data_IF_221482455258
#
_entry.id   IF_221482455258
#
_cell.length_a   1.000
_cell.length_b   1.000
_cell.length_c   1.000
_cell.angle_alpha   90.00
_cell.angle_beta   90.00
_cell.angle_gamma   90.00
#
_symmetry.space_group_name_H-M   'P 1'
#
loop_
_entity.id
_entity.type
_entity.pdbx_description
1 polymer ?
#
# COMPACT_ATOMS: atom_id res chain seq x y z
N UNK A 1 -3.71 -21.52 -6.61
CA UNK A 1 -3.74 -21.54 -4.87
C UNK A 1 -2.33 -21.24 -4.96
N UNK A 2 -1.88 -22.44 -5.19
CA UNK A 2 0.00 -21.92 -4.93
C UNK A 2 0.45 -21.03 -4.97
N UNK A 3 0.20 -19.54 -5.51
CA UNK A 3 0.84 -18.58 -5.73
C UNK A 3 0.26 -17.44 -4.95
N UNK A 4 -0.99 -17.82 -3.94
CA UNK A 4 -1.46 -16.54 -3.14
C UNK A 4 -0.69 -17.07 -1.76
N UNK A 5 -0.86 -18.54 -1.64
CA UNK A 5 -0.18 -19.07 -0.38
C UNK A 5 1.19 -18.46 0.23
N UNK A 6 2.06 -18.81 -1.26
CA UNK A 6 3.73 -17.91 -1.13
C UNK A 6 3.76 -16.60 -1.08
N UNK A 7 2.57 -15.61 -1.76
CA UNK A 7 2.82 -13.83 -1.34
C UNK A 7 2.34 -13.93 0.48
N UNK A 8 1.27 -14.91 0.78
CA UNK A 8 1.10 -14.59 1.94
C UNK A 8 2.57 -15.24 2.78
N UNK A 9 3.21 -15.84 2.73
CA UNK A 9 4.29 -16.42 3.30
C UNK A 9 4.91 -15.11 3.20
N UNK A 10 5.50 -14.45 1.94
CA UNK A 10 6.48 -13.72 1.37
C UNK A 10 5.89 -12.27 2.84
N UNK A 11 4.77 -11.99 2.35
CA UNK A 11 4.42 -10.81 3.38
C UNK A 11 4.76 -10.82 5.29
N UNK A 12 4.53 -12.32 5.86
CA UNK A 12 4.33 -12.65 6.78
C UNK A 12 5.90 -12.52 7.78
N UNK A 13 7.00 -12.84 6.76
CA UNK A 13 8.44 -12.56 6.10
C UNK A 13 9.16 -11.08 6.38
N UNK A 14 8.03 -10.08 5.71
CA UNK A 14 8.65 -8.85 5.99
C UNK A 14 8.04 -7.84 6.71
N UNK A 15 6.88 -8.61 7.52
CA UNK A 15 5.99 -7.83 8.22
C UNK A 15 6.83 -8.63 9.92
N UNK A 16 7.16 -9.72 9.82
CA UNK A 16 8.05 -9.88 11.32
C UNK A 16 9.42 -9.23 11.43
N UNK A 17 9.99 -8.64 10.16
CA UNK A 17 11.36 -7.94 10.52
C UNK A 17 11.41 -7.05 11.47
N UNK A 18 12.43 -6.87 12.12
CA UNK A 18 12.92 -6.04 13.79
C UNK A 18 13.97 -5.38 12.10
N UNK A 19 13.45 -3.97 11.65
CA UNK A 19 13.81 -2.69 11.22
C UNK A 19 15.01 -2.19 12.68
N UNK A 20 16.05 -1.08 11.92
CA UNK A 20 16.64 -0.21 12.89
C UNK A 20 15.21 0.86 12.67
N UNK A 21 15.68 2.05 13.84
CA UNK A 21 15.12 3.14 14.05
C UNK A 21 15.00 4.02 12.92
N UNK A 22 14.35 4.63 12.17
CA UNK A 22 14.78 4.96 10.64
C UNK A 22 13.48 6.45 10.96
N UNK A 23 13.15 6.54 12.05
CA UNK A 23 11.77 7.20 12.74
C UNK A 23 12.36 8.76 12.57
N UNK A 24 12.40 9.99 11.62
CA UNK A 24 12.43 11.64 11.29
C UNK A 24 11.48 11.84 11.83
N UNK A 25 11.55 13.31 11.88
CA UNK A 25 10.85 14.29 12.06
C UNK A 25 10.71 14.70 10.55
N UNK A 26 10.65 14.32 9.06
CA UNK A 26 10.49 14.20 7.95
C UNK A 26 9.78 13.27 7.81
N UNK A 27 8.00 14.22 7.52
CA UNK A 27 6.66 13.55 6.98
C UNK A 27 6.66 14.48 5.74
N UNK A 28 6.69 13.04 4.40
CA UNK A 28 6.05 13.80 3.33
C UNK A 28 4.11 13.49 2.81
N UNK A 29 3.84 14.38 1.96
CA UNK A 29 2.74 14.64 1.64
C UNK A 29 2.15 14.10 0.47
N UNK A 30 1.89 13.08 0.14
CA UNK A 30 1.45 12.22 -1.28
C UNK A 30 -0.30 12.97 -1.68
N UNK A 31 -0.50 13.98 -0.83
CA UNK A 31 -1.85 15.20 -1.12
C UNK A 31 -1.57 15.76 -2.05
N UNK A 32 -0.10 16.38 -2.35
CA UNK A 32 -0.43 17.87 -3.18
C UNK A 32 -0.96 17.45 -4.48
N UNK A 33 -1.20 16.18 -5.17
CA UNK A 33 -1.34 15.58 -6.44
C UNK A 33 -2.67 14.24 -6.42
N UNK A 34 -3.04 14.26 -5.42
CA UNK A 34 -4.04 13.42 -5.15
C UNK A 34 -5.72 13.63 -4.05
N UNK A 35 -7.15 13.00 -5.24
CA UNK A 35 -8.07 12.93 -4.30
C UNK A 35 -8.25 11.98 -3.48
N UNK A 36 -8.92 12.01 -2.26
CA UNK A 36 -9.02 10.55 -2.06
C UNK A 36 -10.55 10.51 -2.10
N UNK A 37 -10.55 8.98 -2.31
CA UNK A 37 -11.86 8.43 -3.49
C UNK A 37 -12.47 7.71 -2.24
N UNK A 38 -11.83 7.07 -1.37
CA UNK A 38 -11.97 6.40 0.17
C UNK A 38 -11.17 5.93 1.05
N UNK A 39 -11.86 6.78 2.19
CA UNK A 39 -11.32 6.84 3.32
C UNK A 39 -10.94 5.68 4.28
N UNK A 40 -9.62 5.12 5.34
CA UNK A 40 -9.18 4.55 5.84
C UNK A 40 -10.45 3.69 6.88
N UNK A 41 -10.79 2.63 6.95
CA UNK A 41 -12.05 1.61 7.86
C UNK A 41 -13.19 2.33 7.41
N UNK A 42 -13.49 2.19 5.68
CA UNK A 42 -14.72 2.47 5.25
C UNK A 42 -15.03 0.82 4.76
N UNK A 43 -16.07 1.05 5.33
CA UNK A 43 -17.05 -0.76 4.83
C UNK A 43 -17.01 -0.90 3.28
N UNK A 44 -16.91 -1.38 2.66
CA UNK A 44 -16.63 -2.29 0.98
C UNK A 44 -17.60 -3.05 1.48
N UNK A 45 -18.18 -3.15 -0.02
CA UNK A 45 -18.93 -4.98 -0.63
C UNK A 45 -17.71 -5.23 -1.40
N UNK A 46 -17.43 -6.09 -1.01
CA UNK A 46 -15.85 -7.12 -2.38
C UNK A 46 -17.22 -8.55 -2.70
N UNK A 47 -17.38 -8.28 -4.51
CA UNK A 47 -17.98 -8.99 -4.84
C UNK A 47 -16.93 -10.30 -5.21
N UNK A 48 -16.70 -11.47 -5.10
CA UNK A 48 -16.48 -12.23 -5.62
C UNK A 48 -16.87 -12.90 -7.17
N UNK A 49 -16.01 -13.07 -7.96
CA UNK A 49 -16.94 -13.56 -9.13
C UNK A 49 -15.72 -14.81 -9.90
N UNK A 50 -16.30 -15.95 -10.41
CA UNK A 50 -16.24 -16.89 -11.33
C UNK A 50 -16.70 -17.26 -12.47
N UNK A 51 -15.83 -18.06 -13.51
CA UNK A 51 -16.39 -17.78 -14.65
C UNK A 51 -16.89 -19.40 -14.85
N UNK A 52 -18.01 -19.44 -15.35
CA UNK A 52 -18.87 -20.67 -15.60
C UNK A 52 -19.49 -20.36 -17.26
N UNK A 53 -18.80 -21.49 -18.04
CA UNK A 53 -19.27 -21.21 -19.56
C UNK A 53 -19.26 -20.04 -19.96
N UNK A 54 -18.03 -19.63 -19.82
CA UNK A 54 -17.63 -17.95 -20.45
C UNK A 54 -18.79 -17.05 -19.70
N UNK A 55 -19.37 -17.33 -18.42
CA UNK A 55 -20.58 -15.99 -17.80
C UNK A 55 -19.77 -15.66 -16.82
N UNK A 56 -19.62 -14.84 -16.56
CA UNK A 56 -19.09 -14.06 -15.36
C UNK A 56 -20.34 -14.51 -14.02
N UNK A 57 -19.97 -15.18 -13.04
CA UNK A 57 -21.22 -15.60 -12.33
C UNK A 57 -20.69 -14.89 -10.76
N UNK A 58 -21.51 -14.17 -9.99
CA UNK A 58 -21.29 -14.13 -8.68
C UNK A 58 -21.46 -14.97 -7.75
N UNK A 59 -20.15 -15.44 -7.03
CA UNK A 59 -19.62 -16.86 -6.17
C UNK A 59 -20.29 -16.21 -5.17
N UNK A 60 -19.64 -14.75 -4.20
CA UNK A 60 -19.87 -14.34 -2.95
C UNK A 60 -19.66 -13.21 -2.98
N UNK A 61 -20.52 -12.32 -1.78
CA UNK A 61 -20.09 -11.06 -1.41
C UNK A 61 -19.83 -10.61 -0.39
N UNK A 62 -18.87 -10.23 0.57
CA UNK A 62 -18.51 -9.50 1.63
C UNK A 62 -18.12 -8.44 1.72
N UNK A 63 -18.48 -7.83 3.31
CA UNK A 63 -18.63 -6.74 4.06
C UNK A 63 -17.16 -6.70 3.86
N UNK A 64 -16.15 -5.90 3.78
CA UNK A 64 -14.50 -5.75 4.13
C UNK A 64 -14.49 -4.72 4.24
N UNK A 65 -13.63 -4.58 5.55
CA UNK A 65 -13.13 -2.99 5.75
C UNK A 65 -11.44 -2.79 4.74
N UNK A 66 -11.49 -1.60 4.54
CA UNK A 66 -10.35 -0.80 4.19
C UNK A 66 -9.90 -0.24 4.75
N UNK A 67 -8.66 -1.37 4.76
CA UNK A 67 -7.58 -1.16 5.95
C UNK A 67 -5.98 -0.16 5.17
N UNK A 68 -6.79 1.23 4.54
CA UNK A 68 -5.66 2.08 3.99
C UNK A 68 -6.59 3.14 3.31
N UNK A 69 -5.57 4.56 2.49
CA UNK A 69 -6.75 5.26 2.06
C UNK A 69 -6.53 5.13 0.27
N UNK A 70 -7.75 5.17 -0.79
CA UNK A 70 -7.19 5.89 -2.03
C UNK A 70 -6.89 6.74 -2.19
N UNK A 71 -5.88 7.10 -3.33
CA UNK A 71 -5.66 8.17 -3.24
C UNK A 71 -5.99 7.98 -5.08
N UNK A 72 -6.76 8.96 -5.81
CA UNK A 72 -6.93 8.92 -7.28
C UNK A 72 -5.80 9.93 -7.64
N UNK A 73 -5.31 9.47 -8.95
CA UNK A 73 -4.24 9.86 -9.52
C UNK A 73 -4.15 9.62 -11.13
N UNK A 74 -3.79 9.96 -11.96
CA UNK A 74 -3.46 9.66 -13.55
C UNK A 74 -2.77 8.67 -13.35
N UNK A 75 -2.78 7.52 -14.16
CA UNK A 75 -1.84 6.40 -14.41
C UNK A 75 -0.58 7.75 -15.07
N UNK A 76 0.81 6.77 -14.40
CA UNK A 76 1.92 7.29 -14.69
C UNK A 76 2.53 9.05 -13.13
N UNK A 77 1.20 9.20 -12.41
CA UNK A 77 1.83 10.24 -11.22
C UNK A 77 2.34 9.49 -10.40
N UNK A 78 3.50 10.82 -9.83
CA UNK A 78 4.77 10.24 -8.97
C UNK A 78 3.71 9.32 -7.88
N UNK A 79 4.61 7.94 -7.03
CA UNK A 79 4.00 8.24 -5.90
C UNK A 79 5.68 8.24 -5.06
N UNK A 80 5.30 8.37 -3.61
CA UNK A 80 6.52 8.90 -2.80
C UNK A 80 6.39 8.66 -1.40
N UNK A 81 7.34 8.19 -1.21
CA UNK A 81 7.72 7.60 0.46
C UNK A 81 6.97 8.72 1.24
N UNK A 82 6.18 8.39 2.11
CA UNK A 82 5.47 9.02 3.16
C UNK A 82 6.62 9.41 4.22
N UNK A 83 7.57 8.53 4.81
CA UNK A 83 8.87 8.57 5.71
C UNK A 83 10.11 7.99 5.36
N UNK A 84 10.77 8.36 5.70
CA UNK A 84 12.47 7.72 5.88
C UNK A 84 12.03 6.00 6.04
N UNK A 85 12.75 5.82 5.45
CA UNK A 85 12.95 3.76 5.62
C UNK A 85 13.53 2.83 4.54
N UNK A 86 13.32 1.85 4.79
CA UNK A 86 13.62 0.70 4.06
C UNK A 86 12.95 -0.19 3.36
N UNK A 87 13.08 0.18 2.26
CA UNK A 87 12.16 -0.68 1.05
C UNK A 87 12.39 -2.25 1.50
N UNK A 88 11.56 -3.12 1.90
CA UNK A 88 11.15 -4.87 2.17
C UNK A 88 10.76 -5.15 1.35
N UNK A 89 9.86 -4.90 0.60
CA UNK A 89 8.97 -5.20 -0.32
C UNK A 89 9.20 -4.70 -1.98
N UNK A 90 9.26 -4.74 -3.09
CA UNK A 90 9.04 -4.41 -4.20
C UNK A 90 8.83 -4.98 -5.19
N UNK A 91 7.67 -5.86 -5.52
CA UNK A 91 7.16 -6.78 -6.80
C UNK A 91 5.77 -6.68 -6.97
N UNK A 92 5.50 -7.50 -8.15
CA UNK A 92 4.43 -7.70 -8.48
C UNK A 92 3.70 -8.74 -7.51
N UNK A 93 2.37 -8.68 -6.87
CA UNK A 93 1.99 -9.15 -6.06
C UNK A 93 0.17 -9.67 -7.16
N UNK A 94 -0.36 -10.58 -6.35
CA UNK A 94 -1.98 -10.57 -7.24
C UNK A 94 -3.04 -9.63 -6.68
N UNK A 95 -3.06 -9.50 -5.64
CA UNK A 95 -4.13 -8.15 -4.75
C UNK A 95 -3.53 -6.97 -5.24
N UNK A 96 -2.28 -6.87 -4.99
CA UNK A 96 -1.86 -5.26 -4.70
C UNK A 96 -1.02 -5.02 -6.07
N UNK A 97 -0.99 -5.80 -7.12
CA UNK A 97 -0.40 -5.85 -7.83
C UNK A 97 1.16 -5.37 -8.20
N UNK A 98 1.95 -3.79 -8.51
CA UNK A 98 3.10 -3.53 -8.05
C UNK A 98 2.92 -3.46 -6.79
N UNK A 99 3.51 -3.68 -5.59
CA UNK A 99 3.38 -3.60 -4.25
C UNK A 99 4.97 -3.25 -3.71
N UNK A 100 5.40 -1.71 -3.35
CA UNK A 100 6.16 -1.33 -2.39
C UNK A 100 5.75 -1.44 -1.27
N UNK A 101 6.43 -1.78 -0.09
CA UNK A 101 6.68 -1.82 1.50
C UNK A 101 8.26 -1.51 1.85
N UNK A 102 7.82 -0.43 2.67
CA UNK A 102 9.23 0.65 3.51
C UNK A 102 8.66 0.24 4.74
N UNK A 103 9.64 -0.30 5.48
CA UNK A 103 10.13 -0.39 7.05
C UNK A 103 10.35 0.81 7.07
N UNK A 104 10.40 1.51 8.18
CA UNK A 104 10.04 2.78 8.89
C UNK A 104 11.24 2.38 9.92
N UNK A 105 11.12 1.28 10.80
CA UNK A 105 11.49 1.12 12.00
C UNK A 105 10.44 0.82 13.12
N UNK A 106 10.57 0.65 14.25
CA UNK A 106 10.05 0.24 15.81
C UNK A 106 8.37 -0.38 15.17
N UNK A 107 8.12 -1.02 14.39
CA UNK A 107 7.15 -1.58 13.92
C UNK A 107 6.22 -0.95 12.86
N UNK A 108 6.84 0.24 12.48
CA UNK A 108 6.02 1.26 11.14
C UNK A 108 6.61 -0.07 10.09
N UNK A 109 5.07 0.33 9.48
CA UNK A 109 5.49 -0.31 7.94
C UNK A 109 4.47 0.43 6.83
N UNK A 110 5.00 1.42 6.09
CA UNK A 110 4.02 1.33 5.02
C UNK A 110 4.20 0.87 3.66
N UNK A 111 2.76 0.83 3.01
CA UNK A 111 2.55 0.09 1.86
C UNK A 111 1.63 0.88 0.82
N UNK A 112 2.21 0.82 -0.51
CA UNK A 112 1.79 1.09 -2.11
C UNK A 112 1.45 0.31 -2.83
N UNK A 113 0.24 0.06 -3.24
CA UNK A 113 -0.36 -0.53 -4.14
C UNK A 113 -0.45 -0.32 -5.21
N UNK A 114 -0.86 -0.99 -6.18
CA UNK A 114 -1.47 -0.87 -7.80
C UNK A 114 -0.81 -0.20 -8.49
N UNK A 115 0.68 -0.06 -8.59
CA UNK A 115 1.89 0.99 -9.44
C UNK A 115 1.70 0.61 -10.59
N UNK A 116 1.96 1.52 -11.48
CA UNK A 116 2.04 1.29 -12.62
C UNK A 116 3.54 0.90 -12.93
N UNK A 117 4.51 1.42 -12.03
CA UNK A 117 5.67 1.34 -12.15
C UNK A 117 7.03 0.88 -10.84
N UNK A 118 7.78 0.50 -10.71
CA UNK A 118 8.00 0.50 -9.02
C UNK A 118 10.04 0.99 -9.43
N UNK A 119 10.36 1.78 -8.92
CA UNK A 119 11.12 2.56 -8.80
C UNK A 119 12.26 2.62 -8.22
N UNK A 120 11.78 1.53 -7.21
CA UNK A 120 12.81 0.74 -6.02
C UNK A 120 13.15 -0.29 -5.93
N UNK A 121 13.70 -0.98 -5.33
CA UNK A 121 13.91 -2.19 -4.89
C UNK A 121 14.52 -2.47 -3.91
N UNK A 122 14.20 -3.51 -3.36
CA UNK A 122 14.74 -4.68 -2.15
C UNK A 122 15.94 -4.68 -1.26
N UNK A 123 15.93 -3.48 0.28
CA UNK A 123 17.13 -3.28 0.31
C UNK A 123 17.73 -1.76 0.60
N UNK A 124 16.96 -0.79 -0.68
CA UNK A 124 17.37 0.11 -0.94
C UNK A 124 16.44 1.09 0.43
N UNK A 125 17.30 1.89 0.76
CA UNK A 125 17.04 3.44 1.79
C UNK A 125 16.46 4.66 1.10
N UNK A 126 15.52 4.98 1.19
CA UNK A 126 15.01 6.25 0.85
C UNK A 126 13.89 6.70 1.61
N UNK A 127 13.91 8.27 1.35
CA UNK A 127 13.78 9.49 2.00
C UNK A 127 12.22 9.74 2.25
N UNK A 128 11.95 10.46 3.11
CA UNK A 128 10.49 11.08 2.81
C UNK A 128 10.56 11.88 1.81
N UNK A 129 10.07 12.11 0.99
CA UNK A 129 9.53 12.54 -0.51
C UNK A 129 10.22 12.14 -1.37
N UNK A 130 10.77 11.23 -1.63
CA UNK A 130 11.47 10.11 -2.70
C UNK A 130 10.59 9.42 -2.94
N UNK A 131 10.77 10.00 -4.75
CA UNK A 131 9.67 9.13 -5.90
C UNK A 131 10.32 7.51 -5.97
N UNK A 132 8.96 6.58 -5.16
CA UNK A 132 9.15 5.48 -5.05
C UNK A 132 8.16 4.50 -6.57
N UNK A 133 7.63 5.30 -6.90
CA UNK A 133 7.02 4.24 -7.90
C UNK A 133 5.98 5.51 -8.76
N UNK A 134 4.89 5.03 -9.57
CA UNK A 134 3.97 5.41 -10.13
C UNK A 134 2.74 4.88 -9.82
N UNK A 135 1.62 5.97 -9.98
CA UNK A 135 0.60 5.54 -9.93
C UNK A 135 -0.15 4.47 -10.93
N UNK A 136 -0.72 3.50 -10.81
CA UNK A 136 -1.30 2.53 -11.84
C UNK A 136 -2.56 1.77 -11.80
N UNK A 137 -3.11 1.09 -12.21
CA UNK A 137 -4.11 -0.26 -11.83
C UNK A 137 -3.57 -1.60 -12.01
N UNK A 138 -2.61 -1.79 -11.63
CA UNK A 138 -2.46 -3.48 -11.43
C UNK A 138 -3.13 -4.03 -9.91
N UNK A 139 -3.06 -5.20 -10.59
CA UNK A 139 -3.63 -5.85 -9.00
C UNK A 139 -5.54 -6.11 -9.32
N UNK A 140 -5.65 -6.14 -7.87
CA UNK A 140 -7.07 -6.22 -7.87
C UNK A 140 -7.41 -4.70 -7.56
N UNK A 141 -7.82 -3.68 -9.23
CA UNK A 141 -8.12 -2.38 -8.54
C UNK A 141 -9.47 -2.14 -9.84
N UNK A 142 -10.58 -1.34 -9.29
CA UNK A 142 -11.79 -0.92 -10.30
C UNK A 142 -11.35 0.23 -11.20
N UNK A 143 -9.87 0.85 -10.96
CA UNK A 143 -9.51 2.35 -11.85
C UNK A 143 -8.51 2.48 -11.51
N UNK A 144 -7.80 3.75 -12.04
CA UNK A 144 -6.27 4.44 -11.64
C UNK A 144 -6.11 4.65 -10.31
N UNK A 145 -5.69 4.29 -9.87
CA UNK A 145 -5.34 5.03 -8.01
C UNK A 145 -4.34 4.85 -6.78
N UNK A 146 -3.50 5.51 -6.12
CA UNK A 146 -2.46 4.53 -5.21
C UNK A 146 -3.56 4.33 -4.19
N UNK A 147 -3.48 2.80 -3.30
CA UNK A 147 -3.72 2.03 -2.39
C UNK A 147 -2.93 2.23 -1.17
N UNK A 148 -2.35 3.86 -0.31
CA UNK A 148 -1.88 3.50 0.62
C UNK A 148 -2.23 2.85 1.76
N UNK A 149 -1.39 2.25 2.41
CA UNK A 149 -1.77 1.59 3.61
C UNK A 149 -0.50 1.68 4.83
N UNK A 150 -0.96 1.84 6.30
CA UNK A 150 0.45 1.85 6.67
C UNK A 150 -0.36 0.95 8.34
N UNK A 151 0.90 0.57 9.06
CA UNK A 151 0.85 -0.44 10.18
C UNK A 151 1.54 -0.29 10.94
N UNK A 152 1.37 -0.20 12.56
CA UNK A 152 2.25 -0.06 13.54
C UNK A 152 1.94 -1.87 14.09
N UNK A 153 3.24 -2.04 14.24
CA UNK A 153 3.07 -3.44 14.77
C UNK A 153 2.13 -4.90 14.28
N UNK A 154 1.98 -4.64 13.16
CA UNK A 154 1.18 -5.33 12.54
C UNK A 154 -0.25 -5.14 12.40
N UNK A 155 -1.07 -3.91 13.23
CA UNK A 155 -2.23 -3.31 13.09
C UNK A 155 -2.57 -2.45 12.40
N UNK A 156 -3.15 -2.62 11.45
CA UNK A 156 -3.42 -0.98 10.44
C UNK A 156 -3.99 0.33 10.83
N UNK A 157 -3.36 0.91 10.70
CA UNK A 157 -3.65 2.60 11.04
C UNK A 157 -4.32 3.21 9.47
N UNK A 158 -4.92 4.38 10.07
CA UNK A 158 -5.13 5.59 8.69
C UNK A 158 -3.92 5.86 8.89
N UNK A 159 -3.28 5.77 7.76
CA UNK A 159 -2.32 6.80 7.18
C UNK A 159 -2.31 8.51 6.96
N UNK A 160 -3.45 8.68 7.04
CA UNK A 160 -4.14 9.94 7.38
C UNK A 160 -3.91 10.55 8.46
N UNK A 161 -3.82 9.70 9.34
CA UNK A 161 -3.92 10.30 10.70
C UNK A 161 -2.25 10.55 11.74
N UNK A 162 -0.97 10.04 10.45
CA UNK A 162 0.46 10.88 10.64
C UNK A 162 0.24 12.56 10.25
N UNK A 163 -0.80 13.07 9.50
CA UNK A 163 -0.71 14.37 9.08
C UNK A 163 -1.71 14.87 10.60
N UNK A 164 -2.16 14.67 11.23
CA UNK A 164 -2.47 15.06 12.76
C UNK A 164 -1.99 15.18 13.78
N UNK A 165 -0.60 14.63 13.88
CA UNK A 165 0.02 14.80 14.46
C UNK A 165 1.08 16.14 15.19
N UNK A 166 1.46 16.63 16.20
CA UNK A 166 1.63 17.97 16.11
C UNK A 166 3.26 16.85 16.14
N UNK A 167 3.97 17.62 15.30
CA UNK A 167 5.32 17.52 14.68
C UNK A 167 6.03 18.00 15.93
N UNK A 168 6.68 17.15 16.98
CA UNK A 168 7.35 17.86 18.12
C UNK A 168 8.72 18.36 17.75
N UNK A 169 8.77 20.12 17.49
CA UNK A 169 10.09 20.21 17.23
C UNK A 169 11.55 20.10 18.00
#
# INVERSE_FOLDING_TARGET
MKKITLEKSLKNQVFERKGNDLITNRLSHPRDMHYITSQCFTSRLQIYYKYENGKKVEVNRRVVMHNGVDLRGRPGTPVYAIADGQVVMARSMHFEGNFTVIDHGLGVFSGYMHQSNLRVQVGQYVRAGERIGDVGNTGYSTGPHLHLALWIRGVPVDPLSLYSLPIRE
#
